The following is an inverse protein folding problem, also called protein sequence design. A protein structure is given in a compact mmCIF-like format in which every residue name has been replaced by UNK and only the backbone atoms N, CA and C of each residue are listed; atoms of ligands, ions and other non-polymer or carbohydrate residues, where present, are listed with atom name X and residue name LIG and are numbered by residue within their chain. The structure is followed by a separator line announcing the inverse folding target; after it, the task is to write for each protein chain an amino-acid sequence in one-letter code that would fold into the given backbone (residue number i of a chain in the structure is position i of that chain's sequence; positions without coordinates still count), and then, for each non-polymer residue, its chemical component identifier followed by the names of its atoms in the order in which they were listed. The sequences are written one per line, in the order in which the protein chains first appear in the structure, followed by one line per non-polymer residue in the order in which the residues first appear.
data_IF_193436291120
#
_entry.id   IF_193436291120
#
_cell.length_a   1.000
_cell.length_b   1.000
_cell.length_c   1.000
_cell.angle_alpha   90.00
_cell.angle_beta   90.00
_cell.angle_gamma   90.00
#
_symmetry.space_group_name_H-M   'P 1'
#
loop_
_entity.id
_entity.type
_entity.pdbx_description
1 polymer ?
#
# COMPACT_ATOMS: atom_id res chain seq x y z
N UNK A 1 -7.36 -4.40 13.95
CA UNK A 1 -6.12 -4.01 13.74
C UNK A 1 -6.36 -2.96 12.98
N UNK A 2 -5.55 -2.11 14.17
CA UNK A 2 -5.86 -0.49 13.30
C UNK A 2 -4.56 -0.12 12.12
N UNK A 3 -4.86 -0.23 10.74
CA UNK A 3 -4.27 0.28 10.00
C UNK A 3 -4.59 1.30 9.35
N UNK A 4 -3.21 2.24 9.46
CA UNK A 4 -3.55 3.22 9.41
C UNK A 4 -3.51 3.79 7.62
N UNK A 5 -3.17 4.91 6.67
CA UNK A 5 -2.35 5.06 5.82
C UNK A 5 -1.78 7.05 6.20
N UNK A 6 -0.54 6.87 5.43
CA UNK A 6 0.17 7.85 5.40
C UNK A 6 1.08 8.20 3.89
N UNK A 7 1.24 9.21 3.75
CA UNK A 7 1.92 9.90 2.49
C UNK A 7 3.50 9.15 3.20
N UNK A 8 4.33 9.35 1.99
CA UNK A 8 5.90 9.05 2.42
C UNK A 8 6.55 10.37 2.78
N UNK A 9 5.71 11.43 1.97
CA UNK A 9 6.05 12.56 2.09
C UNK A 9 5.75 13.35 3.71
N UNK A 10 4.78 13.00 3.58
CA UNK A 10 4.08 13.74 5.01
C UNK A 10 5.02 12.64 6.54
N UNK A 11 5.76 13.83 7.56
CA UNK A 11 5.89 13.93 8.76
C UNK A 11 5.96 12.27 9.27
N UNK A 12 6.64 11.39 9.86
CA UNK A 12 6.30 10.15 10.94
C UNK A 12 5.79 10.58 12.10
N UNK A 13 5.14 9.88 12.57
CA UNK A 13 4.62 10.44 14.14
C UNK A 13 4.59 9.47 14.87
N UNK A 14 4.66 9.64 16.12
CA UNK A 14 4.68 8.76 17.30
C UNK A 14 3.57 7.60 17.23
N UNK A 15 2.35 7.58 17.15
CA UNK A 15 1.05 6.62 16.83
C UNK A 15 1.35 5.93 15.37
N UNK A 16 2.59 6.17 14.34
CA UNK A 16 2.20 5.43 13.16
C UNK A 16 3.01 4.19 13.50
N UNK A 17 3.23 3.53 14.31
CA UNK A 17 3.49 2.42 15.11
C UNK A 17 4.62 1.88 13.72
N UNK A 18 4.07 0.71 13.30
CA UNK A 18 4.95 -0.07 12.16
C UNK A 18 4.81 0.26 10.82
N UNK A 19 5.81 0.82 10.47
CA UNK A 19 5.28 1.94 9.25
C UNK A 19 5.73 0.86 7.40
N UNK A 20 5.39 0.34 6.70
CA UNK A 20 5.08 -0.19 6.15
C UNK A 20 4.74 0.22 4.51
N UNK A 21 6.28 0.44 3.49
CA UNK A 21 5.99 1.11 2.23
C UNK A 21 5.35 -0.92 1.45
N UNK A 22 4.41 0.15 0.88
CA UNK A 22 3.28 -0.83 -0.29
C UNK A 22 3.58 -0.48 -1.48
N UNK A 23 4.61 0.39 -2.14
CA UNK A 23 4.86 0.65 -3.43
C UNK A 23 6.13 -0.08 -3.68
N UNK A 24 6.26 -0.30 -5.57
CA UNK A 24 7.12 -1.11 -6.14
C UNK A 24 8.57 -0.46 -6.06
N UNK A 25 8.39 1.48 -6.04
CA UNK A 25 9.54 2.09 -6.54
C UNK A 25 9.42 2.57 -4.92
N UNK A 26 10.64 2.83 -4.86
CA UNK A 26 11.10 3.84 -4.11
C UNK A 26 10.35 5.42 -4.01
N UNK A 27 9.83 6.33 -2.97
CA UNK A 27 9.54 7.36 -3.04
C UNK A 27 10.74 8.26 -3.56
N UNK A 28 10.06 9.29 -4.56
CA UNK A 28 11.34 10.02 -4.93
C UNK A 28 11.83 11.23 -4.71
N UNK A 29 12.88 11.14 -3.88
CA UNK A 29 13.50 12.46 -3.08
C UNK A 29 13.35 11.98 -1.55
N UNK A 30 13.29 10.94 -1.07
CA UNK A 30 13.55 10.29 0.15
C UNK A 30 14.66 9.82 0.45
N UNK A 31 15.14 9.99 1.43
CA UNK A 31 16.40 9.33 1.93
C UNK A 31 15.27 7.67 2.95
N UNK A 32 16.26 6.62 2.98
CA UNK A 32 15.57 5.83 3.94
C UNK A 32 15.20 6.10 5.73
N UNK A 33 16.70 7.19 5.62
CA UNK A 33 16.27 7.83 7.12
C UNK A 33 15.34 8.97 7.39
N UNK A 34 14.60 9.56 6.03
CA UNK A 34 13.63 10.63 6.34
C UNK A 34 12.42 10.13 6.03
N UNK A 35 12.44 8.55 5.11
CA UNK A 35 11.04 7.89 5.15
C UNK A 35 10.46 7.19 6.78
N UNK A 36 11.61 6.88 7.45
CA UNK A 36 11.86 6.12 8.26
C UNK A 36 10.68 5.17 8.34
N UNK A 37 11.06 3.82 7.66
CA UNK A 37 10.24 2.69 7.00
C UNK A 37 10.89 1.65 8.03
N UNK A 38 9.56 0.58 8.30
CA UNK A 38 10.07 -0.34 8.97
C UNK A 38 10.30 -2.01 7.76
N UNK A 39 9.36 -1.33 7.17
CA UNK A 39 9.50 -2.63 6.50
C UNK A 39 9.01 -2.24 4.52
N UNK A 40 9.27 -2.89 3.93
CA UNK A 40 9.24 -2.50 2.32
C UNK A 40 8.48 -4.46 1.71
N UNK A 41 7.25 -3.99 1.44
CA UNK A 41 6.38 -5.21 1.21
C UNK A 41 5.93 -5.28 -0.54
N UNK A 42 7.25 -5.24 -1.25
CA UNK A 42 6.67 -5.05 -2.67
C UNK A 42 5.45 -6.15 -3.49
N UNK A 43 5.95 -6.79 -3.02
CA UNK A 43 4.83 -8.28 -3.44
C UNK A 43 3.47 -8.33 -3.41
N UNK A 44 3.09 -7.55 -2.51
CA UNK A 44 1.57 -6.96 -2.75
C UNK A 44 1.36 -5.54 -3.21
N UNK A 45 2.25 -5.11 -4.03
CA UNK A 45 2.23 -3.77 -4.86
C UNK A 45 1.58 -4.05 -5.92
N UNK A 46 0.78 -3.36 -6.70
CA UNK A 46 0.42 -3.07 -8.02
C UNK A 46 1.17 -4.39 -9.10
N UNK A 47 1.20 -4.84 -9.81
CA UNK A 47 2.45 -5.14 -10.91
C UNK A 47 2.58 -3.93 -11.66
N UNK A 48 4.03 -4.56 -12.18
CA UNK A 48 4.66 -3.14 -13.21
C UNK A 48 4.06 -2.78 -14.38
N UNK A 49 3.24 -4.00 -14.74
CA UNK A 49 2.07 -4.09 -15.75
C UNK A 49 1.05 -3.32 -15.41
N UNK A 50 0.63 -3.35 -14.67
CA UNK A 50 -0.82 -3.01 -14.18
C UNK A 50 -0.27 -1.80 -13.86
N UNK A 51 0.56 -1.47 -13.47
CA UNK A 51 0.64 0.22 -12.19
C UNK A 51 1.04 0.83 -13.66
N UNK A 52 1.69 0.81 -15.29
CA UNK A 52 1.77 1.13 -16.13
C UNK A 52 0.85 1.75 -16.82
N UNK A 53 -0.02 0.20 -17.35
CA UNK A 53 -1.52 0.73 -17.97
C UNK A 53 -2.73 1.50 -17.04
N UNK A 54 -2.54 1.99 -15.65
CA UNK A 54 -3.09 2.55 -14.76
C UNK A 54 -2.76 4.07 -15.08
N UNK A 55 -1.42 4.48 -15.14
CA UNK A 55 -0.97 5.48 -15.33
C UNK A 55 -1.53 6.82 -14.63
N UNK A 56 -2.07 6.69 -13.67
CA UNK A 56 -2.78 7.64 -12.73
C UNK A 56 -4.02 8.27 -13.98
N UNK A 57 -4.24 7.31 -14.34
CA UNK A 57 -5.87 8.06 -15.30
C UNK A 57 -7.12 8.07 -14.23
N UNK A 58 -7.65 8.74 -14.04
CA UNK A 58 -8.76 8.91 -13.37
C UNK A 58 -9.83 7.66 -14.56
N UNK A 59 -9.90 7.99 -15.14
CA UNK A 59 -10.94 7.24 -15.81
C UNK A 59 -10.99 5.90 -16.29
N UNK A 60 -9.60 5.18 -16.09
CA UNK A 60 -9.05 3.99 -15.37
C UNK A 60 -9.16 3.29 -14.13
N UNK A 61 -9.86 4.46 -13.14
CA UNK A 61 -9.56 4.06 -12.08
C UNK A 61 -10.55 2.95 -11.06
N UNK A 62 -11.65 2.72 -11.42
CA UNK A 62 -12.40 1.66 -11.39
C UNK A 62 -12.58 0.48 -11.53
N UNK A 63 -11.86 0.24 -13.20
CA UNK A 63 -11.11 -0.80 -13.68
C UNK A 63 -9.53 -1.29 -13.06
N UNK A 64 -9.20 -0.29 -12.26
CA UNK A 64 -7.67 -0.63 -11.50
C UNK A 64 -8.14 -1.44 -10.18
N UNK A 65 -9.23 -0.66 -9.48
CA UNK A 65 -9.44 -1.67 -8.30
C UNK A 65 -9.64 -2.71 -8.20
N UNK A 66 -10.46 -3.38 -9.47
CA UNK A 66 -10.86 -4.87 -9.84
C UNK A 66 -9.34 -5.31 -10.08
N UNK A 67 -8.32 -5.26 -11.04
CA UNK A 67 -7.36 -5.84 -11.75
C UNK A 67 -6.55 -5.90 -10.35
N UNK A 68 -6.54 -5.20 -9.39
CA UNK A 68 -5.82 -4.75 -8.37
C UNK A 68 -5.82 -5.91 -7.75
N UNK A 69 -7.48 -5.70 -7.23
CA UNK A 69 -8.01 -7.08 -6.64
C UNK A 69 -7.74 -8.51 -6.51
N UNK A 70 -7.43 -8.63 -8.28
CA UNK A 70 -7.48 -9.84 -9.24
C UNK A 70 -5.97 -10.35 -8.51
N UNK A 71 -4.91 -9.19 -8.83
CA UNK A 71 -3.90 -9.60 -8.54
C UNK A 71 -3.49 -10.05 -6.81
N UNK A 72 -3.90 -9.40 -6.29
CA UNK A 72 -4.16 -9.65 -4.16
C UNK A 72 -4.77 -10.85 -3.97
N UNK A 73 -5.83 -10.96 -4.71
CA UNK A 73 -6.15 -12.63 -4.79
C UNK A 73 -5.55 -13.82 -5.21
N UNK A 74 -4.65 -13.23 -6.64
CA UNK A 74 -3.66 -14.16 -7.33
C UNK A 74 -2.47 -14.24 -6.25
N UNK A 75 -2.06 -13.46 -4.97
CA UNK A 75 -1.34 -13.93 -4.04
C UNK A 75 -1.65 -14.12 -2.90
N UNK A 76 -1.84 -15.23 -2.46
CA UNK A 76 -2.19 -15.65 -1.24
C UNK A 76 -1.14 -15.52 -0.23
N UNK A 77 0.09 -15.62 -0.46
CA UNK A 77 1.96 -15.97 0.11
C UNK A 77 1.97 -14.38 0.64
N UNK A 78 1.79 -13.77 -0.04
CA UNK A 78 2.14 -12.48 0.28
C UNK A 78 1.08 -11.87 0.74
N UNK A 79 0.13 -11.68 1.04
CA UNK A 79 -1.52 -11.32 1.66
C UNK A 79 -1.18 -11.84 3.37
N UNK A 80 -0.82 -13.48 3.25
CA UNK A 80 -0.75 -14.08 4.31
C UNK A 80 0.58 -13.64 5.40
N UNK A 81 1.53 -13.41 4.55
CA UNK A 81 2.87 -12.88 5.46
C UNK A 81 2.50 -10.95 5.81
N UNK A 82 1.78 -10.18 4.76
CA UNK A 82 2.05 -9.06 5.06
C UNK A 82 0.72 -9.06 6.36
N UNK A 83 -0.49 -10.11 6.37
CA UNK A 83 -1.56 -10.37 7.17
C UNK A 83 -0.59 -10.45 8.83
N UNK A 84 0.28 -11.53 8.58
CA UNK A 84 1.16 -11.86 10.26
C UNK A 84 2.14 -10.70 10.25
N UNK A 85 2.80 -9.65 9.35
CA UNK A 85 3.55 -8.68 10.11
C UNK A 85 2.59 -8.01 10.35
N UNK A 86 1.54 -7.57 10.21
CA UNK A 86 0.57 -6.74 10.78
C UNK A 86 -0.42 -6.85 11.93
N UNK A 87 -0.38 -8.63 12.42
CA UNK A 87 -1.11 -9.15 13.24
C UNK A 87 -0.97 -8.48 15.12
N UNK A 88 -1.87 -8.04 15.38
CA UNK A 88 -1.51 -7.47 17.03
C UNK A 88 -0.90 -6.04 16.52
N UNK A 89 -0.48 -5.58 16.20
CA UNK A 89 0.27 -4.36 16.17
C UNK A 89 -0.62 -2.77 15.70
N UNK A 90 -0.66 -1.95 15.95
CA UNK A 90 -0.66 -0.39 15.37
C UNK A 90 0.16 -0.42 13.80
N UNK A 91 -0.33 -0.11 12.53
CA UNK A 91 0.26 -0.23 11.21
C UNK A 91 0.05 0.55 10.42
N UNK A 92 1.28 1.68 9.67
CA UNK A 92 0.89 2.70 8.88
C UNK A 92 1.10 2.65 7.21
N UNK A 93 -0.36 1.72 6.75
CA UNK A 93 0.70 1.81 5.45
C UNK A 93 1.13 3.18 4.65
N UNK A 94 2.41 2.97 4.08
CA UNK A 94 2.55 4.22 3.60
C UNK A 94 3.21 4.25 1.99
N UNK A 95 2.65 5.29 1.29
CA UNK A 95 2.36 5.63 0.28
C UNK A 95 2.71 6.60 -0.66
N UNK A 96 3.79 6.35 -1.75
CA UNK A 96 4.11 7.82 -2.67
C UNK A 96 3.05 8.82 -3.24
N UNK A 97 2.15 8.13 -3.96
CA UNK A 97 0.70 8.63 -4.71
C UNK A 97 0.59 10.12 -3.93
N UNK A 98 0.44 11.34 -5.27
CA UNK A 98 0.23 12.41 -5.04
C UNK A 98 -1.57 12.42 -4.55
N UNK A 99 -2.41 12.12 -4.99
CA UNK A 99 -4.00 11.67 -4.72
C UNK A 99 -3.91 10.67 -3.59
N UNK A 100 -4.76 11.46 -2.50
CA UNK A 100 -4.64 10.35 -0.81
C UNK A 100 -5.87 9.51 -1.43
N UNK A 101 -7.01 9.29 -2.40
CA UNK A 101 -8.14 8.80 -2.36
C UNK A 101 -7.77 8.09 -3.49
N UNK A 102 -6.92 8.25 -4.58
CA UNK A 102 -6.70 7.25 -5.62
C UNK A 102 -5.37 6.62 -5.64
N UNK A 103 -4.80 5.72 -4.48
CA UNK A 103 -3.60 5.09 -4.62
C UNK A 103 -3.95 3.37 -3.89
N UNK A 104 -2.71 2.52 -4.16
CA UNK A 104 -3.12 1.40 -4.51
C UNK A 104 -3.35 0.64 -2.38
N UNK A 105 -2.51 1.52 -1.57
CA UNK A 105 -2.30 1.29 -0.04
C UNK A 105 -3.95 1.25 0.08
N UNK A 106 -4.63 2.07 -0.04
CA UNK A 106 -5.87 2.29 0.34
C UNK A 106 -6.97 0.62 -0.43
N UNK A 107 -6.62 0.09 -1.17
CA UNK A 107 -7.02 -0.92 -1.87
C UNK A 107 -6.91 -1.73 -1.18
N UNK A 108 -5.58 -1.71 -0.85
CA UNK A 108 -4.72 -3.30 0.08
C UNK A 108 -5.36 -2.92 1.19
N UNK A 109 -5.19 -1.81 2.20
CA UNK A 109 -5.98 -1.82 3.21
C UNK A 109 -7.10 -2.67 3.58
N UNK A 110 -8.07 -2.24 2.89
CA UNK A 110 -9.53 -2.48 2.43
C UNK A 110 -9.95 -4.07 2.43
N UNK A 111 -8.60 -4.60 1.44
CA UNK A 111 -8.59 -6.01 1.10
C UNK A 111 -8.22 -6.76 2.18
N UNK A 112 -7.26 -6.32 3.27
CA UNK A 112 -6.77 -6.91 4.43
C UNK A 112 -7.92 -6.54 5.59
N UNK A 113 -8.18 -5.86 5.57
CA UNK A 113 -9.36 -5.38 6.49
C UNK A 113 -10.59 -6.19 6.33
N UNK A 114 -10.79 -6.93 5.50
CA UNK A 114 -11.78 -7.91 5.02
C UNK A 114 -13.02 -6.64 4.79
N UNK A 115 -13.26 -6.13 3.47
CA UNK A 115 -14.60 -5.22 2.73
C UNK A 115 -15.33 -6.58 2.67
N UNK A 116 -16.39 -6.48 3.92
CA UNK A 116 -18.17 -7.00 3.46
C UNK A 116 -18.45 -6.06 2.56
N UNK A 117 -18.31 -6.53 1.59
CA UNK A 117 -19.12 -6.01 0.41
C UNK A 117 -20.79 -6.29 0.56
#
# INVERSE_FOLDING_TARGET
MPIKLKRAYDPPAPGDGLRILLERLWPRGLTKEAAALDEWTKDVSPSPNLRKWFAHDPSKWDAFKDRYREELRANPDGIARLRALVAGKTATFVYAAKDPDMNSALLLKAFIEGERQ
#
